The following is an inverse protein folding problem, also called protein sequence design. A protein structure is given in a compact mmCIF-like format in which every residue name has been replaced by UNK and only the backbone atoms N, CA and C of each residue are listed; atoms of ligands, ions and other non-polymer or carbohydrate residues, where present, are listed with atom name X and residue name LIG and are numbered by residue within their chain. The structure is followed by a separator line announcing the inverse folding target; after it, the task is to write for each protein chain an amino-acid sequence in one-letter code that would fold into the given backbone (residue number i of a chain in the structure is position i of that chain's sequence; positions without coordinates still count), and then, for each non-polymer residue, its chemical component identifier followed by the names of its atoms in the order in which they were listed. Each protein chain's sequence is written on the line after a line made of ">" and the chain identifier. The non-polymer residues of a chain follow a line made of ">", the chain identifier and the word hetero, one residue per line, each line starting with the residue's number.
data_IF_104684472865
#
_entry.id   IF_104684472865
#
_cell.length_a   1.000
_cell.length_b   1.000
_cell.length_c   1.000
_cell.angle_alpha   90.00
_cell.angle_beta   90.00
_cell.angle_gamma   90.00
#
_symmetry.space_group_name_H-M   'P 1'
#
loop_
_entity.id
_entity.type
_entity.pdbx_description
1 polymer ?
#
# COMPACT_ATOMS: atom_id res chain seq x y z
N UNK A 1 -4.80 -13.66 6.06
CA UNK A 1 -4.27 -12.55 4.77
C UNK A 1 -4.00 -12.93 3.59
N UNK A 2 -4.22 -11.84 2.79
CA UNK A 2 -4.25 -12.60 1.29
C UNK A 2 -2.82 -13.10 0.94
N UNK A 3 -3.14 -13.71 0.47
CA UNK A 3 -1.33 -14.06 -0.66
C UNK A 3 -0.76 -13.44 -1.32
N UNK A 4 -1.42 -12.28 -1.91
CA UNK A 4 -0.54 -11.42 -2.56
C UNK A 4 0.48 -10.55 -1.82
N UNK A 5 -0.39 -10.29 -0.53
CA UNK A 5 0.53 -9.73 0.41
C UNK A 5 1.61 -9.98 1.27
N UNK A 6 1.58 -11.58 1.65
CA UNK A 6 2.26 -12.21 1.89
C UNK A 6 4.00 -12.12 0.95
N UNK A 7 3.20 -12.34 -0.42
CA UNK A 7 3.97 -12.92 -1.48
C UNK A 7 4.95 -11.65 -2.04
N UNK A 8 4.68 -10.50 -1.59
CA UNK A 8 5.09 -9.21 -1.70
C UNK A 8 5.27 -8.30 -0.53
N UNK A 9 5.24 -8.98 0.87
CA UNK A 9 5.91 -8.36 1.65
C UNK A 9 7.11 -7.97 2.02
N UNK A 10 7.96 -8.62 1.78
CA UNK A 10 9.58 -8.12 1.29
C UNK A 10 9.54 -6.68 0.98
N UNK A 11 9.13 -7.05 -0.42
CA UNK A 11 8.78 -5.29 -1.40
C UNK A 11 7.94 -4.62 -0.53
N UNK A 12 7.14 -4.72 0.08
CA UNK A 12 6.54 -3.37 0.52
C UNK A 12 7.27 -3.08 1.78
N UNK A 13 8.03 -3.73 2.70
CA UNK A 13 8.45 -3.21 3.66
C UNK A 13 9.49 -2.40 3.40
N UNK A 14 10.05 -2.53 2.09
CA UNK A 14 11.28 -1.97 1.53
C UNK A 14 10.59 0.06 0.93
N UNK A 15 9.58 -0.54 0.74
CA UNK A 15 8.81 0.36 0.02
C UNK A 15 8.27 1.51 1.34
N UNK A 16 8.16 1.10 2.21
CA UNK A 16 7.28 1.68 3.35
C UNK A 16 8.73 2.58 3.91
N UNK A 17 9.75 1.94 4.23
CA UNK A 17 11.11 2.32 4.90
C UNK A 17 11.83 3.18 4.07
N UNK A 18 11.38 3.37 2.46
CA UNK A 18 11.67 4.39 1.94
C UNK A 18 10.95 5.56 1.66
N UNK A 19 9.39 5.44 2.65
CA UNK A 19 8.81 6.72 2.34
C UNK A 19 8.09 7.14 3.42
N UNK A 20 8.88 6.42 4.39
CA UNK A 20 8.52 6.89 6.08
C UNK A 20 7.41 6.59 6.46
N UNK A 21 6.79 5.14 6.25
CA UNK A 21 6.01 5.11 6.67
C UNK A 21 5.58 4.56 7.86
N UNK A 22 5.28 4.38 8.55
CA UNK A 22 4.98 3.92 9.90
C UNK A 22 4.10 3.15 10.04
N UNK A 23 2.75 2.72 9.09
CA UNK A 23 2.08 1.65 9.19
C UNK A 23 0.96 1.32 8.00
N UNK A 24 1.24 0.69 7.51
CA UNK A 24 0.35 0.40 6.30
C UNK A 24 -0.76 -0.86 6.44
N UNK A 25 -2.25 -0.73 6.36
CA UNK A 25 -2.87 -1.72 6.70
C UNK A 25 -3.95 -2.07 5.20
N UNK A 26 -3.78 -3.51 4.95
CA UNK A 26 -5.11 -3.70 4.29
C UNK A 26 -6.04 -3.85 4.42
N UNK A 27 -7.21 -2.88 4.02
CA UNK A 27 -8.49 -3.05 4.20
C UNK A 27 -9.27 -3.40 3.36
N UNK A 28 -10.44 -3.55 3.73
CA UNK A 28 -11.77 -3.89 2.33
C UNK A 28 -11.96 -4.76 1.36
N UNK A 29 -12.24 -5.41 0.19
CA UNK A 29 -12.40 -6.22 -0.47
C UNK A 29 -10.78 -7.20 -0.22
N UNK A 30 -9.91 -6.18 -0.49
CA UNK A 30 -8.66 -7.03 -0.64
C UNK A 30 -8.05 -7.95 0.77
N UNK A 31 -8.92 -7.17 1.90
CA UNK A 31 -8.63 -8.26 3.22
C UNK A 31 -9.44 -9.49 3.38
N UNK A 32 -10.01 -9.77 2.42
CA UNK A 32 -10.75 -11.12 2.14
C UNK A 32 -10.94 -12.06 1.12
N UNK A 33 -9.97 -13.11 1.37
CA UNK A 33 -9.16 -13.79 -0.24
C UNK A 33 -10.68 -14.36 -1.27
N UNK A 34 -11.94 -14.80 -0.14
CA UNK A 34 -12.76 -14.90 -1.08
C UNK A 34 -13.82 -14.44 -2.10
N UNK A 35 -13.69 -12.61 -1.17
CA UNK A 35 -14.12 -12.22 -2.18
C UNK A 35 -13.30 -11.24 -3.25
N UNK A 36 -12.18 -11.06 -2.76
CA UNK A 36 -10.68 -10.23 -3.83
C UNK A 36 -10.81 -11.04 -5.11
N UNK A 37 -11.06 -10.44 -5.72
CA UNK A 37 -10.45 -10.51 -7.52
C UNK A 37 -9.08 -9.68 -8.01
N UNK A 38 -8.07 -10.59 -8.04
CA UNK A 38 -7.06 -9.39 -8.25
C UNK A 38 -6.82 -8.48 -9.47
N UNK A 39 -7.85 -9.90 -10.48
CA UNK A 39 -7.78 -8.78 -11.91
C UNK A 39 -8.75 -7.55 -11.88
N UNK A 40 -9.88 -7.67 -10.98
CA UNK A 40 -10.93 -6.63 -10.56
C UNK A 40 -11.07 -5.73 -9.81
N UNK A 41 -11.14 -6.32 -8.76
CA UNK A 41 -10.81 -5.27 -7.08
C UNK A 41 -9.43 -4.30 -7.26
N UNK A 42 -9.92 -3.41 -6.92
CA UNK A 42 -8.93 -2.20 -6.38
C UNK A 42 -8.26 -3.01 -5.16
N UNK A 43 -7.44 -2.49 -4.60
CA UNK A 43 -6.53 -2.79 -3.44
C UNK A 43 -6.83 -1.66 -2.69
N UNK A 44 -7.25 -1.46 -1.40
CA UNK A 44 -7.60 -0.31 -0.54
C UNK A 44 -6.69 -0.37 0.86
N UNK A 45 -6.11 0.88 1.23
CA UNK A 45 -4.51 0.59 2.36
C UNK A 45 -4.77 1.54 3.44
N UNK A 46 -4.74 1.30 4.19
CA UNK A 46 -4.98 2.42 5.15
C UNK A 46 -3.37 2.61 5.34
N UNK A 47 -2.70 3.88 5.59
CA UNK A 47 -1.52 4.94 5.74
C UNK A 47 -1.50 5.72 6.89
N UNK A 48 -0.39 5.13 7.80
CA UNK A 48 -0.16 5.88 8.88
C UNK A 48 1.71 6.60 8.18
N UNK A 49 1.83 7.48 8.30
CA UNK A 49 3.02 8.07 8.23
C UNK A 49 3.87 8.47 9.41
N UNK A 50 5.11 8.16 9.41
CA UNK A 50 6.42 8.78 10.63
C UNK A 50 6.22 10.21 10.89
N UNK A 51 6.47 11.44 11.83
CA UNK A 51 6.17 12.52 11.41
C UNK A 51 6.86 13.21 10.56
N UNK A 52 6.48 14.07 9.78
CA UNK A 52 7.06 14.91 8.33
C UNK A 52 6.74 15.85 8.21
N UNK A 53 8.22 16.87 7.94
CA UNK A 53 7.93 18.26 7.52
C UNK A 53 6.49 18.58 6.82
N UNK A 54 5.98 19.96 6.98
CA UNK A 54 5.48 20.04 5.98
C UNK A 54 5.81 20.30 4.53
N UNK A 55 5.18 19.72 3.24
CA UNK A 55 5.60 19.24 2.59
C UNK A 55 6.24 18.20 2.23
N UNK A 56 6.68 17.60 2.70
CA UNK A 56 7.42 16.11 2.47
C UNK A 56 6.36 14.91 2.00
N UNK A 57 4.96 15.19 3.62
CA UNK A 57 3.53 14.35 2.92
C UNK A 57 3.63 14.16 1.58
N UNK A 58 3.43 15.26 1.09
CA UNK A 58 3.02 14.81 -0.50
C UNK A 58 3.48 14.23 -1.23
N UNK A 59 4.72 14.59 -0.89
CA UNK A 59 6.14 13.29 -1.72
C UNK A 59 6.04 11.96 -1.37
N UNK A 60 6.23 11.76 0.00
CA UNK A 60 5.93 10.53 0.73
C UNK A 60 4.35 10.09 -0.04
N UNK A 61 3.28 10.62 0.18
CA UNK A 61 1.77 10.14 -0.06
C UNK A 61 2.33 9.42 -1.80
N UNK A 62 2.51 10.43 -2.63
CA UNK A 62 2.30 9.85 -4.06
C UNK A 62 3.58 8.74 -4.52
N UNK A 63 4.53 9.31 -3.81
CA UNK A 63 5.94 7.84 -3.81
C UNK A 63 5.42 6.56 -3.93
N UNK A 64 5.22 6.68 -2.48
CA UNK A 64 4.43 5.22 -2.05
C UNK A 64 3.46 4.77 -3.00
N UNK A 65 2.26 5.79 -3.33
CA UNK A 65 0.76 5.33 -3.90
C UNK A 65 1.42 5.04 -4.95
N UNK A 66 2.99 5.48 -5.90
CA UNK A 66 3.26 4.97 -7.42
C UNK A 66 4.40 3.35 -7.17
N UNK A 67 5.00 3.57 -6.25
CA UNK A 67 5.64 1.79 -5.98
C UNK A 67 4.75 0.93 -5.65
N UNK A 68 3.49 1.17 -4.99
CA UNK A 68 2.66 0.17 -4.30
C UNK A 68 1.77 -0.12 -6.03
N UNK A 69 1.24 0.82 -6.55
CA UNK A 69 0.73 0.43 -7.82
C UNK A 69 1.68 -0.19 -8.98
N UNK A 70 2.82 0.35 -8.90
CA UNK A 70 3.72 -0.21 -9.88
C UNK A 70 4.20 -1.91 -9.18
N UNK A 71 3.92 -1.78 -8.18
CA UNK A 71 4.61 -3.22 -7.50
C UNK A 71 3.42 -4.21 -7.54
N UNK A 72 2.04 -3.76 -7.85
CA UNK A 72 0.66 -4.56 -7.91
C UNK A 72 0.49 -4.95 -9.20
N UNK A 73 0.96 -3.85 -10.08
CA UNK A 73 0.37 -3.15 -11.39
C UNK A 73 -1.55 -3.29 -11.32
N UNK A 74 -1.79 -2.70 -9.86
CA UNK A 74 -3.47 -2.20 -10.13
C UNK A 74 -3.64 -1.00 -9.79
N UNK A 75 -4.60 -0.43 -9.41
CA UNK A 75 -5.13 0.74 -8.84
C UNK A 75 -4.77 0.76 -7.40
N UNK A 76 -4.43 1.40 -6.78
CA UNK A 76 -4.45 1.26 -5.16
C UNK A 76 -4.66 2.89 -4.50
N UNK A 77 -5.72 2.52 -3.61
CA UNK A 77 -6.52 3.68 -2.95
C UNK A 77 -5.55 3.62 -1.65
N UNK A 78 -5.20 4.66 -1.39
CA UNK A 78 -4.26 4.81 0.13
C UNK A 78 -5.24 6.05 0.72
N UNK A 79 -5.87 5.68 2.19
CA UNK A 79 -6.55 6.29 2.88
C UNK A 79 -5.67 7.14 4.43
#
# INVERSE_FOLDING_TARGET
>A
MTGIIEKNREAIEKICARYHVKRLDLFGSASDEVKFDPEKSDIDFLVEFLPLKQGEYADAYFGLLDSIENLFQKHIDLF
#
